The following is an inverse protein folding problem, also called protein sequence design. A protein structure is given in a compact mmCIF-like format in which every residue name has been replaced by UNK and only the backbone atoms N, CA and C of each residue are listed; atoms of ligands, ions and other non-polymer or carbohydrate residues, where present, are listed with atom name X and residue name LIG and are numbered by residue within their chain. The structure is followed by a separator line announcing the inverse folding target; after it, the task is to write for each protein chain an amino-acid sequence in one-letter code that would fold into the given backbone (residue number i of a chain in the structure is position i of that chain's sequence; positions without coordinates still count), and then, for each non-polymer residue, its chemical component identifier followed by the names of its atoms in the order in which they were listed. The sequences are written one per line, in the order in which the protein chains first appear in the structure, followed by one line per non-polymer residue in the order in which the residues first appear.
data_IF_327332093956
#
_entry.id   IF_327332093956
#
_cell.length_a   1.000
_cell.length_b   1.000
_cell.length_c   1.000
_cell.angle_alpha   90.00
_cell.angle_beta   90.00
_cell.angle_gamma   90.00
#
_symmetry.space_group_name_H-M   'P 1'
#
loop_
_entity.id
_entity.type
_entity.pdbx_description
1 polymer ?
#
# COMPACT_ATOMS: atom_id res chain seq x y z
N UNK A 1 10.49 -9.99 -17.51
CA UNK A 1 11.05 -8.79 -17.61
C UNK A 1 12.57 -8.78 -17.04
N UNK A 2 13.38 -8.55 -17.79
CA UNK A 2 15.10 -8.59 -17.35
C UNK A 2 15.03 -7.57 -16.24
N UNK A 3 14.00 -6.64 -15.64
CA UNK A 3 14.63 -6.41 -14.54
C UNK A 3 15.36 -4.96 -14.25
N UNK A 4 15.40 -4.49 -15.82
CA UNK A 4 16.13 -2.98 -16.09
C UNK A 4 14.71 -2.14 -15.84
N UNK A 5 16.16 -1.40 -15.16
CA UNK A 5 14.83 0.09 -15.14
C UNK A 5 14.71 0.73 -16.31
N UNK A 6 13.32 1.39 -16.27
CA UNK A 6 12.83 2.48 -17.15
C UNK A 6 13.45 3.56 -17.39
N UNK A 7 14.08 4.29 -18.90
CA UNK A 7 14.44 5.52 -19.36
C UNK A 7 14.44 6.74 -17.92
N UNK A 8 12.83 6.82 -17.88
CA UNK A 8 12.37 7.80 -16.78
C UNK A 8 12.52 7.42 -15.46
N UNK A 9 13.20 6.60 -14.62
CA UNK A 9 12.97 5.73 -13.81
C UNK A 9 14.26 6.75 -13.44
N UNK A 10 13.99 7.35 -12.12
CA UNK A 10 15.02 8.19 -11.49
C UNK A 10 16.31 7.30 -10.90
N UNK A 11 17.14 7.54 -10.81
CA UNK A 11 18.51 6.71 -10.05
C UNK A 11 18.15 6.42 -8.55
N UNK A 12 17.45 7.31 -8.15
CA UNK A 12 17.68 6.92 -6.35
C UNK A 12 16.14 5.99 -6.14
N UNK A 13 15.52 5.27 -7.18
CA UNK A 13 15.20 4.40 -6.98
C UNK A 13 15.68 2.98 -8.02
N UNK A 14 16.66 2.80 -7.42
CA UNK A 14 17.32 1.34 -7.65
C UNK A 14 16.05 0.39 -7.48
N UNK A 15 16.59 -0.79 -8.04
CA UNK A 15 15.65 -2.17 -7.47
C UNK A 15 14.94 -2.66 -6.10
N UNK A 16 16.45 -2.10 -5.66
CA UNK A 16 15.54 -2.16 -3.78
C UNK A 16 14.74 -1.29 -3.44
N UNK A 17 14.88 -0.26 -3.98
CA UNK A 17 14.00 1.09 -3.55
C UNK A 17 12.93 0.92 -4.15
N UNK A 18 12.44 0.85 -5.29
CA UNK A 18 11.49 0.90 -5.78
C UNK A 18 10.99 0.07 -5.28
N UNK A 19 11.47 -1.38 -5.37
CA UNK A 19 10.27 -2.45 -4.30
C UNK A 19 9.82 -2.14 -3.35
N UNK A 20 10.61 -1.57 -2.31
CA UNK A 20 10.25 -0.73 -1.18
C UNK A 20 8.94 0.17 -1.37
N UNK A 21 8.81 0.75 -2.08
CA UNK A 21 8.25 2.47 -2.54
C UNK A 21 6.97 1.61 -2.53
N UNK A 22 6.94 0.16 -3.85
CA UNK A 22 5.85 -0.49 -4.29
C UNK A 22 5.14 -1.11 -3.05
N UNK A 23 6.02 -1.94 -1.84
CA UNK A 23 4.96 -2.26 -0.90
C UNK A 23 4.44 -1.38 -0.51
N UNK A 24 5.18 -0.17 -0.13
CA UNK A 24 4.39 0.81 0.64
C UNK A 24 2.98 0.78 0.22
N UNK A 25 3.56 1.98 -1.02
CA UNK A 25 2.04 1.99 -1.96
C UNK A 25 0.94 1.06 -1.92
N UNK A 26 1.31 -0.19 -2.13
CA UNK A 26 0.32 -1.35 -2.36
C UNK A 26 -0.55 -1.60 -1.38
N UNK A 27 -0.09 -1.40 -0.07
CA UNK A 27 -0.60 -1.66 1.58
C UNK A 27 -1.36 0.02 1.50
N UNK A 28 -1.04 1.20 1.42
CA UNK A 28 -1.40 2.11 1.26
C UNK A 28 -2.75 2.05 0.25
N UNK A 29 -2.56 1.97 -0.58
CA UNK A 29 -3.74 1.41 -1.88
C UNK A 29 -4.79 0.28 -1.55
N UNK A 30 -4.41 -0.72 -1.09
CA UNK A 30 -5.14 -1.62 0.10
C UNK A 30 -6.53 -1.03 0.62
N UNK A 31 -5.48 -0.47 1.49
CA UNK A 31 -6.35 0.10 2.91
C UNK A 31 -7.62 1.16 2.62
N UNK A 32 -6.80 2.51 2.13
CA UNK A 32 -7.77 3.05 0.94
C UNK A 32 -8.94 2.48 0.29
N UNK A 33 -8.90 1.62 -0.51
CA UNK A 33 -9.63 0.78 -1.56
C UNK A 33 -11.04 -0.22 -0.13
N UNK A 34 -10.35 -0.68 0.56
CA UNK A 34 -11.18 -1.57 1.50
C UNK A 34 -11.35 -0.49 2.62
N UNK A 35 -11.07 0.45 3.18
CA UNK A 35 -11.24 1.19 3.74
C UNK A 35 -12.20 2.33 3.89
N UNK A 36 -12.01 3.58 3.27
CA UNK A 36 -12.80 4.70 2.72
C UNK A 36 -13.58 4.07 1.40
N UNK A 37 -13.43 3.02 1.18
CA UNK A 37 -14.26 2.58 -0.41
C UNK A 37 -15.70 1.80 0.22
N UNK A 38 -15.46 1.26 1.52
CA UNK A 38 -16.46 0.50 2.04
C UNK A 38 -17.10 1.73 3.23
N UNK A 39 -16.42 2.87 3.59
CA UNK A 39 -17.14 4.00 3.76
C UNK A 39 -18.64 4.82 2.94
N UNK A 40 -18.07 4.65 1.97
CA UNK A 40 -18.71 5.30 0.72
C UNK A 40 -19.73 3.79 0.47
N UNK A 41 -19.94 2.94 0.05
CA UNK A 41 -20.61 2.10 -0.07
C UNK A 41 -21.67 2.01 0.80
N UNK A 42 -21.93 2.13 2.30
CA UNK A 42 -22.17 1.80 3.23
C UNK A 42 -22.93 3.13 3.34
N UNK A 43 -22.07 4.51 3.21
CA UNK A 43 -22.95 5.60 3.43
C UNK A 43 -24.27 6.05 2.51
N UNK A 44 -24.11 5.39 1.53
CA UNK A 44 -24.83 5.29 0.22
C UNK A 44 -25.89 4.34 0.43
N UNK A 45 -25.71 3.59 1.82
CA UNK A 45 -26.96 2.44 2.16
C UNK A 45 -26.89 1.38 0.15
N UNK A 46 -25.94 1.42 -0.25
CA UNK A 46 -25.52 0.10 -1.37
C UNK A 46 -25.48 -1.00 -0.38
N UNK A 47 -25.34 -1.67 0.98
CA UNK A 47 -25.64 -3.05 0.86
C UNK A 47 -26.64 -3.17 2.43
N UNK A 48 -27.20 -4.40 2.91
CA UNK A 48 -28.00 -4.10 3.59
C UNK A 48 -26.95 -4.20 5.17
N UNK A 49 -28.01 -4.20 5.77
CA UNK A 49 -26.98 -3.81 7.50
C UNK A 49 -26.97 -5.89 8.08
N UNK A 50 -28.00 -6.28 7.49
CA UNK A 50 -27.62 -8.05 7.50
C UNK A 50 -26.67 -8.48 6.83
N UNK A 51 -26.22 -7.79 5.89
CA UNK A 51 -24.97 -8.23 4.59
C UNK A 51 -23.90 -7.38 4.71
N UNK A 52 -24.14 -6.86 5.54
CA UNK A 52 -22.58 -5.32 6.10
C UNK A 52 -21.05 -7.12 6.18
N UNK A 53 -21.66 -7.81 7.32
CA UNK A 53 -20.06 -9.00 7.84
C UNK A 53 -19.60 -9.45 6.51
N UNK A 54 -20.76 -10.40 5.79
CA UNK A 54 -20.30 -10.70 4.81
C UNK A 54 -19.75 -9.93 3.62
N UNK A 55 -19.63 -8.85 3.63
CA UNK A 55 -18.81 -7.75 2.71
C UNK A 55 -18.17 -7.60 3.06
N UNK A 56 -17.43 -7.23 4.71
CA UNK A 56 -16.49 -7.19 5.13
C UNK A 56 -15.50 -8.17 5.22
N UNK A 57 -15.69 -9.45 5.38
CA UNK A 57 -15.01 -10.50 4.66
C UNK A 57 -14.79 -10.38 3.15
N UNK A 58 -15.96 -10.56 2.46
CA UNK A 58 -15.33 -10.35 1.12
C UNK A 58 -13.97 -9.51 0.73
N UNK A 59 -13.98 -8.27 1.35
CA UNK A 59 -12.72 -7.56 0.71
C UNK A 59 -11.27 -7.94 1.69
N UNK A 60 -11.59 -8.86 2.59
CA UNK A 60 -10.64 -9.25 2.85
C UNK A 60 -9.76 -8.63 4.03
N UNK A 61 -10.32 -7.61 4.81
CA UNK A 61 -9.81 -6.35 5.77
C UNK A 61 -9.04 -6.68 6.64
N UNK A 62 -9.34 -8.63 7.16
CA UNK A 62 -8.65 -9.00 7.96
C UNK A 62 -6.61 -9.21 7.36
N UNK A 63 -6.86 -9.67 6.27
CA UNK A 63 -5.78 -9.54 5.44
C UNK A 63 -5.00 -8.58 4.86
N UNK A 64 -5.71 -7.43 4.55
CA UNK A 64 -4.91 -6.57 5.24
C UNK A 64 -4.31 -5.18 5.88
N UNK A 65 -5.20 -5.56 6.84
CA UNK A 65 -4.85 -5.39 8.36
C UNK A 65 -3.32 -6.31 8.58
N UNK A 66 -3.59 -6.99 8.65
CA UNK A 66 -2.33 -7.85 8.77
C UNK A 66 -1.32 -7.64 7.52
N UNK A 67 -1.02 -7.20 6.77
CA UNK A 67 -0.37 -6.86 5.69
C UNK A 67 0.66 -5.16 6.00
N UNK A 68 -0.26 -4.79 7.00
CA UNK A 68 0.36 -3.62 7.71
C UNK A 68 1.45 -3.84 8.92
N UNK A 69 1.98 -5.28 9.05
CA UNK A 69 2.72 -5.45 9.36
C UNK A 69 4.32 -4.95 8.87
N UNK A 70 5.07 -4.12 9.51
CA UNK A 70 6.44 -4.00 9.01
C UNK A 70 6.39 -2.86 8.09
N UNK A 71 5.28 -1.77 7.79
CA UNK A 71 4.84 -0.85 7.10
C UNK A 71 6.11 0.44 7.42
N UNK A 72 6.01 0.50 8.76
CA UNK A 72 7.16 1.33 9.24
C UNK A 72 8.53 1.32 9.06
N UNK A 73 8.83 -0.17 9.15
CA UNK A 73 10.16 -0.34 8.89
C UNK A 73 10.34 -0.43 7.11
N UNK A 74 9.68 -0.76 6.30
CA UNK A 74 9.86 -0.54 4.96
C UNK A 74 10.04 1.30 4.88
N UNK A 75 8.93 1.81 5.66
CA UNK A 75 9.24 3.78 5.32
C UNK A 75 10.57 3.80 5.53
N UNK A 76 11.19 3.31 6.86
CA UNK A 76 12.13 3.86 7.28
C UNK A 76 14.07 3.71 6.89
N UNK A 77 13.45 2.35 6.25
CA UNK A 77 14.35 1.72 4.76
C UNK A 77 14.63 2.33 3.30
N UNK A 78 12.92 2.68 2.86
CA UNK A 78 12.95 3.54 1.75
C UNK A 78 13.49 4.96 2.19
N UNK A 79 13.05 5.80 3.30
CA UNK A 79 13.79 7.28 3.70
C UNK A 79 15.29 6.65 3.23
N UNK A 80 15.92 6.04 4.16
CA UNK A 80 17.24 6.03 4.10
C UNK A 80 17.75 5.85 3.11
N UNK A 81 17.41 5.31 1.40
CA UNK A 81 17.73 5.24 0.33
C UNK A 81 17.51 6.05 -0.42
N UNK A 82 16.10 6.55 0.09
CA UNK A 82 15.97 8.37 -1.21
C UNK A 82 16.87 9.10 -0.12
N UNK A 83 17.67 9.01 1.33
CA UNK A 83 17.99 10.55 1.59
C UNK A 83 19.02 10.34 1.87
N UNK A 84 19.90 8.77 1.93
CA UNK A 84 21.55 9.11 1.99
C UNK A 84 22.48 9.98 1.22
N UNK A 85 21.88 10.21 -0.41
CA UNK A 85 22.65 11.84 -0.22
C UNK A 85 22.62 13.07 0.03
N UNK A 86 21.83 13.27 1.47
CA UNK A 86 21.68 14.50 2.01
C UNK A 86 23.15 14.60 3.02
N UNK A 87 23.42 13.74 3.44
CA UNK A 87 24.83 13.77 4.26
C UNK A 87 26.26 13.41 4.15
N UNK A 88 26.73 14.25 2.79
CA UNK A 88 28.13 14.68 2.45
C UNK A 88 27.57 16.27 1.85
#
# INVERSE_FOLDING_TARGET
MNGALPEKADARLDPDALALASRVYAREAASKAAAEGQRWVIGAGGIAATELRTFEESLGAPAINGMQAGLVEDMDRLARKLYQEYET
#
